data_IF_138888703348
#
_entry.id   IF_138888703348
#
_cell.length_a   1.000
_cell.length_b   1.000
_cell.length_c   1.000
_cell.angle_alpha   90.00
_cell.angle_beta   90.00
_cell.angle_gamma   90.00
#
_symmetry.space_group_name_H-M   'P 1'
#
loop_
_entity.id
_entity.type
_entity.pdbx_description
1 polymer ?
#
# COMPACT_ATOMS: atom_id res chain seq x y z
N UNK A 1 70.27 -10.97 -37.97
CA UNK A 1 69.25 -11.86 -37.13
C UNK A 1 68.05 -11.28 -36.60
N UNK A 2 67.01 -12.69 -36.99
CA UNK A 2 65.43 -11.56 -36.63
C UNK A 2 65.36 -12.46 -35.41
N UNK A 3 65.26 -10.74 -34.50
CA UNK A 3 64.67 -11.36 -32.92
C UNK A 3 63.25 -11.38 -32.79
N UNK A 4 62.77 -12.51 -32.23
CA UNK A 4 61.48 -12.72 -31.99
C UNK A 4 61.29 -12.86 -30.76
N UNK A 5 60.41 -11.12 -30.65
CA UNK A 5 59.86 -11.44 -29.02
C UNK A 5 58.17 -11.88 -28.62
N UNK A 6 58.61 -13.18 -27.40
CA UNK A 6 57.52 -13.70 -27.01
C UNK A 6 57.51 -12.66 -25.52
N UNK A 7 55.73 -12.28 -25.32
CA UNK A 7 55.65 -11.97 -23.92
C UNK A 7 54.16 -12.93 -22.96
N UNK A 8 55.03 -13.18 -22.39
CA UNK A 8 54.56 -14.43 -21.32
C UNK A 8 53.88 -13.86 -20.42
N UNK A 9 52.46 -13.85 -20.50
CA UNK A 9 51.49 -13.51 -19.01
C UNK A 9 51.36 -14.76 -18.21
N UNK A 10 51.39 -14.32 -16.60
CA UNK A 10 50.92 -15.25 -15.86
C UNK A 10 49.95 -14.70 -14.91
N UNK A 11 48.67 -15.17 -14.49
CA UNK A 11 47.39 -14.87 -13.86
C UNK A 11 47.69 -15.88 -12.41
N UNK A 12 47.21 -15.03 -11.35
CA UNK A 12 47.30 -16.09 -10.04
C UNK A 12 46.20 -15.16 -8.88
N UNK A 13 46.22 -15.90 -7.72
CA UNK A 13 46.17 -14.87 -6.61
C UNK A 13 46.21 -14.32 -6.07
N UNK A 14 47.90 -14.21 -6.12
CA UNK A 14 48.99 -13.21 -5.66
C UNK A 14 49.53 -12.61 -6.34
N UNK A 15 49.86 -11.60 -6.24
CA UNK A 15 50.80 -9.99 -7.47
C UNK A 15 52.49 -11.51 -7.25
N UNK A 16 52.61 -11.70 -6.41
CA UNK A 16 54.10 -12.30 -5.55
C UNK A 16 53.86 -13.77 -6.81
N UNK A 17 53.13 -14.42 -6.74
CA UNK A 17 52.73 -16.03 -7.06
C UNK A 17 52.73 -15.92 -8.75
N UNK A 18 52.16 -14.28 -9.07
CA UNK A 18 52.08 -14.34 -10.62
C UNK A 18 53.17 -13.82 -11.18
N UNK A 19 54.23 -13.41 -10.48
CA UNK A 19 55.34 -12.81 -10.77
C UNK A 19 56.26 -13.81 -11.04
N UNK A 20 56.31 -15.12 -9.61
CA UNK A 20 57.40 -16.05 -9.53
C UNK A 20 56.54 -17.15 -10.80
N UNK A 21 55.78 -17.40 -11.23
CA UNK A 21 55.22 -17.90 -12.44
C UNK A 21 55.80 -17.30 -13.48
N UNK A 22 55.51 -16.34 -14.15
CA UNK A 22 55.98 -15.78 -15.03
C UNK A 22 57.33 -15.63 -15.32
N UNK A 23 58.40 -15.65 -14.52
CA UNK A 23 59.75 -15.71 -14.40
C UNK A 23 60.49 -16.97 -14.38
N UNK A 24 59.60 -18.30 -13.73
CA UNK A 24 59.90 -19.52 -13.98
C UNK A 24 59.80 -20.39 -15.09
N UNK A 25 58.54 -19.81 -15.80
CA UNK A 25 58.47 -20.46 -17.31
C UNK A 25 59.13 -19.74 -17.92
N UNK A 26 59.48 -18.61 -17.86
CA UNK A 26 60.95 -18.17 -18.70
C UNK A 26 62.05 -18.97 -18.46
N UNK A 27 62.63 -18.77 -17.62
CA UNK A 27 63.91 -20.03 -17.13
C UNK A 27 63.90 -21.11 -17.30
N UNK A 28 62.55 -21.69 -17.05
CA UNK A 28 62.41 -23.08 -17.80
C UNK A 28 62.55 -23.45 -19.31
N UNK A 29 61.77 -22.90 -20.01
CA UNK A 29 61.63 -22.60 -21.21
C UNK A 29 63.67 -22.14 -21.69
N UNK A 30 64.08 -21.36 -20.92
CA UNK A 30 65.91 -20.71 -21.87
C UNK A 30 66.45 -22.80 -21.42
N UNK A 31 65.90 -23.02 -20.37
CA UNK A 31 66.53 -24.61 -19.93
C UNK A 31 66.33 -25.86 -21.46
N UNK A 32 65.34 -25.74 -21.24
CA UNK A 32 64.69 -26.52 -22.70
C UNK A 32 64.76 -26.47 -23.95
N UNK A 33 65.27 -25.18 -24.17
CA UNK A 33 65.53 -25.39 -25.60
C UNK A 33 66.73 -25.14 -25.83
N UNK A 34 68.07 -25.05 -24.70
CA UNK A 34 69.27 -25.73 -24.85
C UNK A 34 69.41 -26.78 -24.55
N UNK A 35 68.68 -27.64 -23.31
CA UNK A 35 68.69 -29.18 -23.77
C UNK A 35 68.04 -29.62 -25.43
N UNK A 36 67.06 -29.07 -25.30
CA UNK A 36 66.93 -30.02 -26.95
C UNK A 36 67.71 -29.32 -28.14
N UNK A 37 68.45 -28.19 -28.35
CA UNK A 37 69.11 -27.52 -29.48
C UNK A 37 70.79 -28.26 -29.32
N UNK A 38 70.92 -28.23 -27.73
CA UNK A 38 72.41 -28.74 -27.65
C UNK A 38 73.18 -26.87 -27.35
N UNK A 39 74.23 -27.31 -26.75
CA UNK A 39 75.11 -25.98 -26.74
C UNK A 39 75.69 -24.58 -27.54
N UNK A 40 75.67 -25.28 -28.89
CA UNK A 40 75.22 -24.54 -29.99
C UNK A 40 74.64 -24.20 -31.36
N UNK A 41 73.61 -23.81 -30.25
CA UNK A 41 72.43 -23.87 -31.32
C UNK A 41 72.16 -22.40 -31.24
N UNK A 42 71.88 -21.83 -32.62
CA UNK A 42 71.78 -20.25 -32.84
C UNK A 42 70.71 -19.35 -32.15
N UNK A 43 69.83 -20.19 -31.69
CA UNK A 43 68.80 -19.89 -30.99
C UNK A 43 69.19 -19.59 -29.53
N UNK A 44 68.91 -18.75 -29.20
CA UNK A 44 69.18 -18.17 -27.76
C UNK A 44 67.77 -17.63 -27.55
N UNK A 45 67.48 -18.33 -25.98
CA UNK A 45 65.81 -17.52 -25.47
C UNK A 45 66.96 -16.79 -23.82
N UNK A 46 66.64 -15.15 -24.58
CA UNK A 46 67.03 -14.26 -23.43
C UNK A 46 65.56 -13.58 -22.59
N UNK A 47 65.93 -13.56 -21.58
CA UNK A 47 64.92 -12.76 -20.72
C UNK A 47 65.30 -11.17 -20.94
N UNK A 48 64.74 -10.08 -21.79
CA UNK A 48 64.66 -9.12 -21.84
C UNK A 48 64.24 -8.33 -20.68
N UNK A 49 63.16 -8.60 -20.37
CA UNK A 49 62.49 -7.79 -19.03
C UNK A 49 61.95 -8.81 -18.17
N UNK A 50 62.01 -9.11 -17.19
CA UNK A 50 62.15 -9.71 -16.03
C UNK A 50 60.23 -9.34 -15.45
N UNK A 51 59.66 -10.31 -15.50
CA UNK A 51 58.52 -9.56 -14.32
C UNK A 51 58.41 -9.14 -13.33
N UNK A 52 58.03 -7.64 -13.00
CA UNK A 52 58.07 -6.95 -11.93
C UNK A 52 56.62 -6.42 -11.38
N UNK A 53 56.16 -6.33 -9.98
CA UNK A 53 55.09 -5.96 -9.26
C UNK A 53 54.59 -5.05 -9.76
N UNK A 54 55.78 -4.03 -10.10
CA UNK A 54 55.25 -2.59 -11.22
C UNK A 54 54.22 -2.97 -11.94
N UNK A 55 54.54 -4.27 -12.81
CA UNK A 55 53.71 -4.52 -13.94
C UNK A 55 52.21 -5.02 -13.80
N UNK A 56 51.77 -5.29 -12.14
CA UNK A 56 50.67 -6.16 -11.55
C UNK A 56 49.49 -5.49 -11.89
N UNK A 57 48.65 -5.84 -13.18
CA UNK A 57 47.52 -5.53 -13.04
C UNK A 57 46.58 -5.83 -12.22
N UNK A 58 46.11 -5.38 -10.90
CA UNK A 58 44.75 -6.04 -10.00
C UNK A 58 43.52 -6.56 -11.03
N UNK A 59 43.16 -7.42 -11.04
CA UNK A 59 41.49 -7.91 -11.12
C UNK A 59 40.28 -6.57 -10.57
N UNK A 60 39.89 -6.02 -11.66
CA UNK A 60 38.55 -5.25 -10.50
C UNK A 60 38.50 -5.52 -9.40
N UNK A 61 38.51 -5.14 -8.37
CA UNK A 61 37.98 -5.51 -7.08
C UNK A 61 36.57 -5.78 -7.07
N UNK A 62 35.87 -6.74 -6.44
CA UNK A 62 34.24 -6.99 -6.37
C UNK A 62 33.59 -6.11 -5.23
N UNK A 63 34.13 -5.08 -4.73
CA UNK A 63 34.15 -3.74 -4.04
C UNK A 63 33.50 -3.32 -5.27
N UNK A 64 34.05 -2.44 -6.52
CA UNK A 64 33.52 -2.19 -7.32
C UNK A 64 32.34 -2.58 -7.67
N UNK A 65 32.07 -3.24 -7.98
CA UNK A 65 30.59 -4.65 -8.50
C UNK A 65 29.36 -3.64 -7.70
N UNK A 66 29.77 -4.31 -6.53
CA UNK A 66 28.95 -4.18 -5.16
C UNK A 66 28.37 -2.62 -4.87
N UNK A 67 29.52 -2.21 -4.83
CA UNK A 67 29.27 0.15 -5.43
C UNK A 67 27.80 -0.10 -6.43
N UNK A 68 27.82 -0.38 -7.64
CA UNK A 68 27.74 -0.37 -8.65
C UNK A 68 26.50 -1.02 -8.93
N UNK A 69 26.18 -2.03 -8.12
CA UNK A 69 25.28 -2.33 -8.12
C UNK A 69 23.76 -1.67 -6.73
N UNK A 70 24.80 -1.20 -5.83
CA UNK A 70 23.79 -0.90 -4.82
C UNK A 70 23.22 0.88 -5.57
N UNK A 71 24.42 1.43 -6.29
CA UNK A 71 23.55 2.33 -6.78
C UNK A 71 22.26 2.23 -7.97
N UNK A 72 23.01 1.28 -8.64
CA UNK A 72 21.78 0.68 -9.59
C UNK A 72 20.68 0.46 -8.83
N UNK A 73 20.34 -0.02 -7.74
CA UNK A 73 19.12 -0.96 -7.17
C UNK A 73 18.76 0.28 -6.68
N UNK A 74 19.42 1.25 -5.90
CA UNK A 74 18.82 2.37 -5.18
C UNK A 74 17.91 3.54 -6.62
N UNK A 75 18.65 3.54 -7.70
CA UNK A 75 18.17 4.00 -8.94
C UNK A 75 17.02 3.49 -8.98
N UNK A 76 16.71 1.72 -9.35
CA UNK A 76 15.71 1.11 -9.98
C UNK A 76 14.68 1.28 -8.67
N UNK A 77 14.78 1.39 -7.62
CA UNK A 77 14.32 1.54 -6.50
C UNK A 77 13.27 2.76 -6.41
N UNK A 78 14.12 4.09 -6.52
CA UNK A 78 13.38 5.35 -6.77
C UNK A 78 12.37 4.94 -7.81
N UNK A 79 12.82 4.64 -9.15
CA UNK A 79 11.82 4.21 -10.66
C UNK A 79 10.50 3.91 -9.83
N UNK A 80 10.61 2.48 -9.31
CA UNK A 80 9.59 1.92 -8.78
C UNK A 80 8.43 2.64 -8.00
N UNK A 81 9.59 3.10 -7.25
CA UNK A 81 8.51 3.80 -6.04
C UNK A 81 7.72 5.46 -7.09
N UNK A 82 8.41 5.84 -7.71
CA UNK A 82 7.25 6.92 -8.79
C UNK A 82 6.78 6.16 -10.08
N UNK A 83 6.92 5.50 -10.10
CA UNK A 83 5.80 4.71 -10.98
C UNK A 83 4.30 4.37 -10.27
N UNK A 84 4.77 3.56 -8.95
CA UNK A 84 3.85 3.46 -8.22
C UNK A 84 2.89 4.66 -7.69
N UNK A 85 3.55 5.70 -7.35
CA UNK A 85 3.29 7.02 -7.00
C UNK A 85 2.29 7.69 -7.63
N UNK A 86 2.56 7.80 -9.07
CA UNK A 86 1.60 8.41 -10.36
C UNK A 86 0.95 6.73 -10.33
N UNK A 87 0.69 6.22 -10.51
CA UNK A 87 -0.42 5.26 -10.58
C UNK A 87 -1.25 4.85 -9.38
N UNK A 88 -1.47 5.60 -8.27
CA UNK A 88 -1.71 5.43 -6.55
C UNK A 88 -3.06 6.68 -7.06
N UNK A 89 -3.89 5.83 -7.35
CA UNK A 89 -5.22 6.52 -7.90
C UNK A 89 -6.17 6.69 -6.23
N UNK A 90 -5.70 6.42 -5.15
CA UNK A 90 -6.16 6.73 -3.70
C UNK A 90 -6.11 7.87 -3.06
N UNK A 91 -7.50 7.86 -2.72
CA UNK A 91 -7.41 9.47 -1.87
C UNK A 91 -6.79 9.26 -0.58
N UNK A 92 -6.01 10.16 -0.42
CA UNK A 92 -4.83 9.94 0.80
C UNK A 92 -5.13 11.51 1.81
N UNK A 93 -5.53 12.27 1.10
CA UNK A 93 -5.66 13.78 1.63
C UNK A 93 -7.29 14.47 2.07
N UNK A 94 -7.82 15.27 2.02
CA UNK A 94 -8.73 16.05 2.55
C UNK A 94 -8.80 16.43 1.03
N UNK A 95 -7.60 17.24 0.39
CA UNK A 95 -7.31 18.14 -1.02
C UNK A 95 -7.77 16.97 -1.74
N UNK A 96 -7.34 15.75 -2.02
CA UNK A 96 -7.25 14.95 -3.06
C UNK A 96 -9.05 14.91 -3.62
N UNK A 97 -9.78 14.91 -2.23
CA UNK A 97 -11.53 14.64 -2.83
C UNK A 97 -11.81 16.08 -2.86
N UNK A 98 -11.51 17.79 -2.18
CA UNK A 98 -11.81 18.96 -2.64
C UNK A 98 -11.48 18.95 -4.41
N UNK A 99 -10.67 18.48 -5.15
CA UNK A 99 -10.09 18.99 -6.15
C UNK A 99 -10.81 17.60 -7.04
N UNK A 100 -11.62 17.05 -6.36
CA UNK A 100 -11.80 16.53 -7.20
C UNK A 100 -13.64 16.26 -7.34
N UNK A 101 -13.89 16.44 -6.90
CA UNK A 101 -15.64 16.64 -6.23
C UNK A 101 -15.98 18.12 -5.69
N UNK A 102 -16.65 18.57 -6.40
CA UNK A 102 -16.99 20.08 -6.82
C UNK A 102 -18.28 20.52 -4.97
N UNK A 103 -17.78 19.17 -4.24
CA UNK A 103 -18.98 19.71 -2.91
C UNK A 103 -18.25 19.79 -1.61
N UNK A 104 -18.70 20.31 -0.62
CA UNK A 104 -18.35 20.80 0.37
C UNK A 104 -18.03 19.57 1.48
N UNK A 105 -16.80 19.37 2.03
CA UNK A 105 -16.35 18.12 3.05
C UNK A 105 -16.99 18.57 4.28
N UNK A 106 -18.32 17.71 4.79
CA UNK A 106 -19.20 17.98 6.06
C UNK A 106 -17.96 17.54 7.39
N UNK A 107 -17.27 16.57 7.10
CA UNK A 107 -16.68 16.15 8.01
C UNK A 107 -15.69 14.52 7.24
N UNK A 108 -14.71 14.87 8.59
CA UNK A 108 -13.66 13.93 7.87
C UNK A 108 -13.59 12.80 9.58
N UNK A 109 -14.01 11.59 9.14
CA UNK A 109 -14.62 10.42 10.25
C UNK A 109 -13.30 9.58 10.48
N UNK A 110 -12.80 9.63 11.42
CA UNK A 110 -11.50 8.48 11.24
C UNK A 110 -12.13 6.40 11.65
N UNK A 111 -11.41 6.04 11.05
CA UNK A 111 -11.84 4.75 11.18
C UNK A 111 -11.67 4.08 12.83
N UNK A 112 -12.71 3.97 13.23
CA UNK A 112 -12.75 3.51 14.49
C UNK A 112 -13.32 2.44 15.06
N UNK A 113 -13.41 1.07 16.07
CA UNK A 113 -13.83 0.18 16.64
C UNK A 113 -15.32 0.78 17.39
N UNK A 114 -15.43 2.23 17.85
CA UNK A 114 -16.76 2.94 18.04
C UNK A 114 -17.52 3.16 17.25
N UNK A 115 -16.64 3.83 16.36
CA UNK A 115 -17.95 3.94 15.67
C UNK A 115 -18.09 3.00 14.62
N UNK A 116 -17.53 2.09 14.19
CA UNK A 116 -18.46 0.71 14.00
C UNK A 116 -19.15 -0.11 14.76
N UNK A 117 -18.93 0.40 16.12
CA UNK A 117 -19.97 -0.49 17.30
C UNK A 117 -20.89 0.57 17.32
N UNK A 118 -21.60 1.26 16.79
CA UNK A 118 -22.78 2.91 16.33
C UNK A 118 -22.42 3.20 18.27
N UNK A 119 -21.40 2.93 19.12
CA UNK A 119 -21.06 3.01 20.42
C UNK A 119 -21.30 4.90 20.59
N UNK A 120 -21.94 5.25 21.39
CA UNK A 120 -21.37 6.83 21.70
C UNK A 120 -20.92 6.96 23.29
N UNK A 121 -20.49 5.84 23.75
CA UNK A 121 -20.70 5.94 25.61
C UNK A 121 -18.83 5.55 25.69
N UNK A 122 -18.45 5.08 24.44
CA UNK A 122 -17.04 4.76 24.91
C UNK A 122 -16.17 5.95 25.08
N UNK A 123 -15.26 6.43 26.12
CA UNK A 123 -14.56 7.47 26.20
C UNK A 123 -13.07 7.10 25.45
N UNK A 124 -13.11 5.63 24.74
CA UNK A 124 -11.42 5.61 24.14
C UNK A 124 -11.43 6.14 22.52
N UNK A 125 -12.50 7.24 22.16
CA UNK A 125 -12.35 7.35 20.89
C UNK A 125 -13.27 8.56 21.01
N UNK A 126 -12.71 9.59 21.38
CA UNK A 126 -13.50 11.15 21.35
C UNK A 126 -13.05 11.54 20.08
N UNK A 127 -12.18 11.44 19.64
CA UNK A 127 -11.94 11.79 18.27
C UNK A 127 -13.10 11.39 17.10
N UNK A 128 -13.42 10.26 17.07
CA UNK A 128 -14.54 9.72 15.90
C UNK A 128 -15.97 10.68 16.60
N UNK A 129 -15.87 10.15 17.86
CA UNK A 129 -17.11 11.21 18.17
C UNK A 129 -17.63 12.40 18.07
N UNK A 130 -16.22 13.07 18.28
CA UNK A 130 -16.39 14.52 17.98
C UNK A 130 -16.37 14.38 16.68
N UNK A 131 -15.99 13.73 15.38
CA UNK A 131 -16.00 14.03 14.47
C UNK A 131 -17.56 13.82 13.80
N UNK A 132 -18.25 12.89 14.31
CA UNK A 132 -19.92 12.83 13.80
C UNK A 132 -20.47 13.62 14.87
N UNK A 133 -20.74 14.50 16.00
CA UNK A 133 -21.25 15.54 15.66
C UNK A 133 -20.76 17.25 15.01
N UNK A 134 -19.34 17.03 14.77
CA UNK A 134 -19.31 17.54 13.91
C UNK A 134 -19.37 17.59 12.41
N UNK A 135 -20.01 16.40 11.72
CA UNK A 135 -21.10 16.16 10.56
C UNK A 135 -22.26 16.32 11.10
N UNK A 136 -23.17 16.14 12.14
CA UNK A 136 -24.02 16.50 12.70
C UNK A 136 -24.32 18.38 12.52
N UNK A 137 -23.69 18.93 13.14
CA UNK A 137 -23.70 20.24 12.78
C UNK A 137 -23.59 20.89 11.31
N UNK A 138 -22.21 20.48 10.78
CA UNK A 138 -22.12 21.26 9.60
C UNK A 138 -23.39 20.49 8.27
N UNK A 139 -24.15 19.65 8.74
CA UNK A 139 -25.22 18.95 7.99
C UNK A 139 -26.39 19.89 8.32
N UNK A 140 -26.77 20.39 9.36
CA UNK A 140 -27.53 21.29 9.76
C UNK A 140 -27.41 22.36 9.37
N UNK A 141 -26.25 23.21 8.96
CA UNK A 141 -25.89 23.68 8.70
C UNK A 141 -26.30 23.87 6.67
N UNK A 142 -26.13 22.90 6.06
CA UNK A 142 -25.85 22.62 4.98
C UNK A 142 -27.37 22.53 4.74
N UNK A 143 -28.56 22.50 5.55
CA UNK A 143 -29.56 21.68 5.23
C UNK A 143 -30.47 23.21 5.66
N UNK A 144 -30.23 24.34 5.97
CA UNK A 144 -30.81 25.23 6.83
C UNK A 144 -31.76 26.20 5.63
N UNK A 145 -32.00 26.32 4.08
CA UNK A 145 -32.27 26.57 2.89
C UNK A 145 -33.34 25.17 2.43
N UNK A 146 -33.08 23.79 3.04
CA UNK A 146 -33.76 22.83 2.93
C UNK A 146 -35.25 22.19 3.52
N UNK A 147 -36.14 22.42 2.77
CA UNK A 147 -37.51 21.86 3.41
C UNK A 147 -37.56 20.07 3.27
N UNK A 148 -36.84 19.44 2.83
CA UNK A 148 -35.88 18.38 3.08
C UNK A 148 -35.72 17.74 4.28
N UNK A 149 -35.91 16.65 5.10
CA UNK A 149 -35.73 16.34 6.24
C UNK A 149 -35.24 15.13 6.05
N UNK A 150 -34.86 14.26 5.04
CA UNK A 150 -34.30 13.19 3.85
C UNK A 150 -32.85 13.45 3.65
N UNK A 151 -32.41 12.33 4.39
CA UNK A 151 -30.94 12.76 4.38
C UNK A 151 -30.73 11.01 4.17
N UNK A 152 -30.13 11.10 2.67
CA UNK A 152 -29.60 9.61 1.63
C UNK A 152 -27.29 9.18 2.33
N UNK A 153 -27.48 8.13 2.86
CA UNK A 153 -25.94 8.18 3.29
C UNK A 153 -26.13 6.50 2.44
N UNK A 154 -25.14 7.24 1.72
CA UNK A 154 -24.37 6.00 0.59
C UNK A 154 -22.42 6.23 0.14
N UNK A 155 -22.51 4.98 -0.16
CA UNK A 155 -21.00 4.80 -0.34
C UNK A 155 -20.36 4.42 -2.11
N UNK A 156 -19.35 4.84 -2.12
CA UNK A 156 -18.22 4.14 -3.75
C UNK A 156 -18.48 2.82 -3.16
N UNK A 157 -18.19 2.07 -2.78
CA UNK A 157 -17.95 0.39 -2.10
C UNK A 157 -18.29 0.20 -1.04
N UNK A 158 -18.62 -1.05 -1.20
CA UNK A 158 -18.76 -1.87 0.13
C UNK A 158 -18.32 -1.31 1.48
N UNK A 159 -18.35 -1.84 2.58
CA UNK A 159 -17.60 -1.65 3.64
C UNK A 159 -16.83 -0.05 4.14
N UNK A 160 -16.72 0.89 3.58
CA UNK A 160 -16.83 2.04 3.32
C UNK A 160 -17.06 3.00 4.63
N UNK A 161 -18.05 2.19 5.89
CA UNK A 161 -18.81 2.62 7.05
C UNK A 161 -19.81 3.13 6.38
N UNK A 162 -20.65 3.35 5.42
CA UNK A 162 -21.96 4.15 5.11
C UNK A 162 -23.28 3.94 6.31
N UNK A 163 -23.17 2.73 6.99
CA UNK A 163 -24.33 2.04 7.74
C UNK A 163 -23.53 2.70 9.12
N UNK A 164 -22.52 2.47 9.34
CA UNK A 164 -21.81 3.32 10.93
C UNK A 164 -22.13 4.60 10.90
N UNK A 165 -21.48 5.42 9.80
CA UNK A 165 -21.96 6.94 10.14
C UNK A 165 -23.43 7.09 9.73
N UNK A 166 -24.47 6.56 9.71
CA UNK A 166 -25.44 6.68 8.92
C UNK A 166 -26.27 6.46 10.50
N UNK A 167 -25.73 5.42 11.52
CA UNK A 167 -26.18 4.75 12.46
C UNK A 167 -25.87 5.94 13.75
N UNK A 168 -24.95 6.13 13.95
CA UNK A 168 -24.00 7.09 14.90
C UNK A 168 -24.70 8.64 14.39
N UNK A 169 -25.03 8.81 13.55
CA UNK A 169 -25.57 10.36 13.11
C UNK A 169 -26.43 10.30 13.81
N UNK A 170 -27.51 9.15 13.19
CA UNK A 170 -28.66 9.01 13.50
C UNK A 170 -28.80 9.12 15.29
N UNK A 171 -27.92 8.12 15.85
CA UNK A 171 -28.25 8.20 17.41
C UNK A 171 -27.69 9.81 18.42
N UNK A 172 -26.56 10.57 17.15
CA UNK A 172 -26.36 12.26 17.94
C UNK A 172 -27.59 12.57 17.09
N UNK A 173 -27.83 12.75 16.58
CA UNK A 173 -29.35 13.90 16.09
C UNK A 173 -30.69 13.45 17.09
N UNK A 174 -31.04 12.31 17.52
CA UNK A 174 -31.46 12.28 18.22
C UNK A 174 -31.40 12.43 20.01
N UNK A 175 -30.28 12.10 20.43
CA UNK A 175 -29.38 12.87 21.67
C UNK A 175 -29.62 14.54 21.38
N UNK A 176 -29.66 14.93 20.63
CA UNK A 176 -29.78 16.16 20.52
C UNK A 176 -31.45 17.30 20.39
N UNK A 177 -31.88 16.11 20.73
CA UNK A 177 -33.88 16.82 20.70
C UNK A 177 -34.43 16.87 19.51
N UNK A 178 -33.67 15.67 18.29
CA UNK A 178 -34.74 15.52 16.89
C UNK A 178 -35.34 14.45 16.97
N UNK A 179 -36.44 14.10 16.52
CA UNK A 179 -37.39 12.63 16.40
C UNK A 179 -36.54 12.40 14.66
N UNK A 180 -35.93 11.10 15.00
CA UNK A 180 -35.36 10.56 13.99
C UNK A 180 -35.71 9.02 13.57
N UNK A 181 -35.91 9.23 12.21
CA UNK A 181 -36.47 7.33 11.72
C UNK A 181 -35.20 7.12 11.04
N UNK A 182 -34.35 5.92 11.46
CA UNK A 182 -33.31 5.48 10.74
C UNK A 182 -33.82 4.27 9.92
N UNK A 183 -33.74 4.56 8.59
CA UNK A 183 -33.94 3.46 7.17
C UNK A 183 -33.04 2.38 7.01
N UNK A 184 -33.24 0.88 7.40
CA UNK A 184 -32.06 0.35 6.02
C UNK A 184 -32.68 0.14 4.69
N UNK A 185 -31.85 0.52 4.02
CA UNK A 185 -32.32 0.88 2.53
C UNK A 185 -31.36 0.07 2.18
N UNK A 186 -30.55 -0.72 2.47
CA UNK A 186 -29.55 -2.10 1.98
C UNK A 186 -30.14 -2.95 1.75
N UNK A 187 -31.20 -3.30 1.00
CA UNK A 187 -31.75 -4.80 0.59
C UNK A 187 -30.84 -5.50 -0.09
N UNK A 188 -29.56 -5.36 0.04
CA UNK A 188 -28.81 -6.39 -0.89
C UNK A 188 -28.17 -7.11 0.39
N UNK A 189 -27.28 -6.42 1.60
CA UNK A 189 -26.61 -6.49 2.78
C UNK A 189 -26.82 -5.71 3.77
N UNK A 190 -28.16 -5.92 4.61
CA UNK A 190 -28.68 -5.25 5.92
C UNK A 190 -28.02 -5.18 6.76
N UNK A 191 -27.06 -4.10 7.32
CA UNK A 191 -27.00 -4.17 8.81
C UNK A 191 -27.03 -3.66 9.89
N UNK A 192 -27.65 -2.71 9.52
CA UNK A 192 -28.39 -2.19 10.79
C UNK A 192 -28.71 -2.19 12.07
N UNK A 193 -29.65 -3.51 11.68
CA UNK A 193 -30.63 -4.56 12.69
C UNK A 193 -29.54 -5.13 13.92
N UNK A 194 -28.88 -5.33 13.50
CA UNK A 194 -27.12 -6.24 14.24
C UNK A 194 -26.81 -5.02 14.50
N UNK A 195 -26.02 -3.85 14.37
CA UNK A 195 -25.61 -2.92 14.40
C UNK A 195 -26.52 -2.44 16.12
N UNK A 196 -27.71 -2.44 16.07
CA UNK A 196 -28.54 -1.81 16.96
C UNK A 196 -29.20 -2.83 17.84
N UNK A 197 -28.52 -4.19 17.88
CA UNK A 197 -29.31 -5.67 18.29
C UNK A 197 -30.45 -5.62 18.83
N UNK A 198 -31.37 -5.06 17.58
CA UNK A 198 -32.72 -5.45 16.99
C UNK A 198 -32.77 -6.95 17.20
N UNK A 199 -34.39 -7.05 17.74
CA UNK A 199 -35.02 -8.78 17.74
C UNK A 199 -35.31 -8.93 15.99
N UNK A 200 -35.47 -9.82 15.52
CA UNK A 200 -36.20 -9.96 14.10
C UNK A 200 -37.47 -9.83 14.11
N UNK A 201 -38.11 -9.70 13.09
CA UNK A 201 -39.37 -9.12 12.74
C UNK A 201 -40.08 -8.52 11.46
N UNK A 202 -40.92 -7.64 11.59
CA UNK A 202 -41.46 -6.72 10.52
C UNK A 202 -40.36 -6.23 10.24
N UNK A 203 -39.92 -5.29 8.59
CA UNK A 203 -38.79 -4.66 8.51
C UNK A 203 -39.73 -3.52 6.98
N UNK A 204 -38.16 -3.11 6.58
CA UNK A 204 -38.64 -2.30 5.33
C UNK A 204 -39.30 -3.21 4.18
N UNK A 205 -38.63 -4.69 3.74
CA UNK A 205 -39.68 -5.20 2.44
C UNK A 205 -40.95 -5.65 2.72
N UNK A 206 -41.84 -5.29 4.05
CA UNK A 206 -42.87 -6.04 4.34
C UNK A 206 -43.59 -5.00 4.05
N UNK A 207 -43.42 -3.62 4.72
CA UNK A 207 -43.85 -2.23 4.25
C UNK A 207 -43.91 -1.81 3.06
N UNK A 208 -43.12 -2.27 1.77
CA UNK A 208 -42.53 -1.99 0.42
C UNK A 208 -43.67 -3.13 -0.03
N UNK A 209 -44.05 -4.49 0.26
CA UNK A 209 -44.93 -4.87 -0.60
C UNK A 209 -46.18 -5.13 0.20
N UNK A 210 -46.68 -4.03 1.20
CA UNK A 210 -47.84 -3.57 1.52
C UNK A 210 -48.82 -4.86 2.37
N UNK A 211 -47.68 -5.63 3.12
CA UNK A 211 -47.70 -6.95 4.16
C UNK A 211 -47.47 -6.47 5.47
N UNK A 212 -47.15 -4.86 5.82
CA UNK A 212 -47.38 -4.35 7.13
C UNK A 212 -47.87 -3.18 7.10
N UNK A 213 -47.77 -2.29 7.77
CA UNK A 213 -47.88 -0.84 7.76
C UNK A 213 -46.72 -0.46 8.59
N UNK A 214 -46.51 0.52 8.25
CA UNK A 214 -45.20 1.33 8.75
C UNK A 214 -45.05 1.32 10.05
N UNK A 215 -45.80 1.77 11.14
CA UNK A 215 -46.07 1.86 12.46
C UNK A 215 -46.03 0.07 12.73
N UNK A 216 -46.27 -0.61 12.84
CA UNK A 216 -45.40 -2.06 13.15
C UNK A 216 -44.36 -2.20 12.86
N UNK A 217 -43.59 -2.08 11.64
CA UNK A 217 -42.41 -2.16 11.02
C UNK A 217 -40.91 -1.26 11.81
N UNK A 218 -41.63 -0.11 12.67
CA UNK A 218 -40.69 1.11 13.42
C UNK A 218 -40.36 0.31 14.84
N UNK A 219 -39.45 0.13 14.83
CA UNK A 219 -38.71 -0.12 16.61
C UNK A 219 -38.03 0.97 16.96
N UNK A 220 -38.79 0.91 18.06
CA UNK A 220 -37.61 1.92 19.14
C UNK A 220 -36.54 1.43 19.68
N UNK A 221 -35.75 2.55 20.01
CA UNK A 221 -34.92 2.12 20.45
C UNK A 221 -34.22 2.68 22.06
N UNK A 222 -32.77 1.97 22.60
CA UNK A 222 -32.86 2.78 23.52
C UNK A 222 -32.51 4.36 23.83
N UNK A 223 -32.47 5.02 22.39
CA UNK A 223 -32.23 6.53 22.63
C UNK A 223 -33.26 6.88 22.36
N UNK A 224 -33.78 7.36 23.03
CA UNK A 224 -35.05 8.60 22.72
C UNK A 224 -35.01 9.10 21.76
N UNK A 225 -36.57 9.61 20.93
CA UNK A 225 -36.44 10.25 19.68
C UNK A 225 -35.92 9.11 18.54
N UNK A 226 -35.24 7.94 18.57
CA UNK A 226 -34.79 7.39 17.65
C UNK A 226 -35.38 5.94 17.35
N UNK A 227 -35.96 5.96 15.94
CA UNK A 227 -36.45 4.54 15.66
C UNK A 227 -36.14 4.31 14.39
N UNK A 228 -36.14 3.04 14.23
CA UNK A 228 -34.76 2.26 13.35
C UNK A 228 -36.41 1.69 12.54
N UNK A 229 -36.15 1.37 11.27
CA UNK A 229 -37.12 0.66 9.90
C UNK A 229 -35.70 -0.75 9.65
N UNK A 230 -35.79 -1.32 10.18
CA UNK A 230 -34.46 -2.35 9.82
C UNK A 230 -34.97 -3.33 8.29
N UNK A 231 -34.14 -3.54 7.34
CA UNK A 231 -34.57 -4.55 6.64
C UNK A 231 -33.47 -5.90 7.29
N UNK A 232 -34.98 -6.58 7.62
CA UNK A 232 -34.74 -8.10 8.50
C UNK A 232 -34.71 -9.08 7.32
N UNK A 233 -34.54 -8.98 6.30
CA UNK A 233 -34.58 -10.41 5.13
C UNK A 233 -34.22 -9.91 3.79
N UNK A 234 -33.72 -10.62 3.00
CA UNK A 234 -33.02 -10.12 1.64
C UNK A 234 -34.25 -10.37 0.57
N UNK A 235 -34.74 -9.63 -0.01
CA UNK A 235 -35.38 -9.78 -0.67
C UNK A 235 -34.90 -10.66 -1.75
N UNK A 236 -35.72 -11.19 -2.55
CA UNK A 236 -34.94 -12.61 -3.79
C UNK A 236 -34.35 -11.48 -4.73
N UNK A 237 -35.57 -10.18 -5.66
CA UNK A 237 -35.38 -9.64 -5.79
C UNK A 237 -34.93 -7.79 -5.95
N UNK A 238 -33.67 -8.12 -5.27
CA UNK A 238 -33.65 -6.88 -4.55
C UNK A 238 -33.26 -5.42 -5.40
N UNK A 239 -33.54 -5.36 -6.64
CA UNK A 239 -33.44 -4.60 -8.19
C UNK A 239 -34.13 -4.44 -8.50
N UNK A 240 -35.71 -5.13 -7.95
CA UNK A 240 -36.76 -4.67 -9.37
C UNK A 240 -37.96 -4.29 -7.42
#
# INVERSE_FOLDING_TARGET
ANSLTIKVTATADSADTARNIANSVISESAKQVKNLEGEKSPVQVVMMTPADLSQVKKAPSPAKYVIAGLLAGILLGYVVAGIRQLTDRRVHTVHDVTDRVDKPILATIPASSTVAAISTDSTDDFRAAEAIRKLRTNLRYAMIDNRSKVILVTSSVQGEGKSSVAGNLAKVMALAGEDVILVDADLRRPGVQRSFDLEDGLGLPEVLIGAAPLEQALRTTSTAGLSILPCTDTPPNPSE
#
